data_IF_695478756770
#
_entry.id   IF_695478756770
#
_cell.length_a   1.000
_cell.length_b   1.000
_cell.length_c   1.000
_cell.angle_alpha   90.00
_cell.angle_beta   90.00
_cell.angle_gamma   90.00
#
_symmetry.space_group_name_H-M   'P 1'
#
loop_
_entity.id
_entity.type
_entity.pdbx_description
1 polymer ?
#
# COMPACT_ATOMS: atom_id res chain seq x y z
N UNK A 1 -1.86 54.81 8.60
CA UNK A 1 -0.58 54.37 8.78
C UNK A 1 -0.99 53.28 9.93
N UNK A 2 -0.95 51.87 9.61
CA UNK A 2 -0.86 50.56 10.03
C UNK A 2 -1.91 50.54 10.81
N UNK A 3 -2.90 49.61 10.29
CA UNK A 3 -4.35 49.10 10.86
C UNK A 3 -3.35 47.56 11.58
N UNK A 4 -3.98 47.15 12.62
CA UNK A 4 -3.29 45.64 13.43
C UNK A 4 -3.11 44.44 12.33
N UNK A 5 -2.66 44.19 12.41
CA UNK A 5 -2.13 42.63 11.67
C UNK A 5 -2.75 41.55 12.72
N UNK A 6 -3.87 40.93 13.28
CA UNK A 6 -4.24 40.27 13.72
C UNK A 6 -3.35 38.60 13.38
N UNK A 7 -2.56 38.17 13.92
CA UNK A 7 -1.92 36.99 13.52
C UNK A 7 -2.62 35.67 14.49
N UNK A 8 -3.33 35.38 13.04
CA UNK A 8 -4.25 33.79 13.32
C UNK A 8 -3.44 33.00 13.64
N UNK A 9 -2.79 32.33 15.17
CA UNK A 9 -2.66 31.15 15.07
C UNK A 9 -3.41 30.19 14.63
N UNK A 10 -3.16 29.23 13.48
CA UNK A 10 -3.95 28.15 13.25
C UNK A 10 -3.60 26.88 14.32
N UNK A 11 -4.60 26.87 15.06
CA UNK A 11 -4.49 25.67 16.19
C UNK A 11 -4.83 24.33 15.26
N UNK A 12 -3.59 24.01 14.76
CA UNK A 12 -4.23 22.52 14.55
C UNK A 12 -4.51 21.80 15.65
N UNK A 13 -5.44 21.31 15.93
CA UNK A 13 -6.09 20.07 17.16
C UNK A 13 -5.91 18.92 16.40
N UNK A 14 -4.36 18.54 16.12
CA UNK A 14 -3.38 17.41 16.45
C UNK A 14 -4.12 16.84 17.93
N UNK A 15 -5.37 16.28 17.81
CA UNK A 15 -5.67 15.03 19.23
C UNK A 15 -4.34 14.61 19.48
N UNK A 16 -3.48 14.90 20.83
CA UNK A 16 -2.50 14.50 21.25
C UNK A 16 -1.67 13.59 20.65
N UNK A 17 -1.23 13.14 19.59
CA UNK A 17 -0.84 11.64 18.28
C UNK A 17 0.24 11.39 19.46
N UNK A 18 -0.23 10.67 20.51
CA UNK A 18 1.07 9.56 21.24
C UNK A 18 1.74 8.49 20.41
N UNK A 19 3.02 8.88 20.21
CA UNK A 19 3.94 7.81 19.70
C UNK A 19 3.95 6.33 20.59
N UNK A 20 3.39 5.53 19.45
CA UNK A 20 3.58 3.67 20.47
C UNK A 20 5.61 3.62 20.60
N UNK A 21 5.09 3.63 21.84
CA UNK A 21 6.42 2.74 22.45
C UNK A 21 6.83 1.39 22.46
N UNK A 22 8.24 0.40 22.18
CA UNK A 22 8.62 -0.51 22.19
C UNK A 22 8.48 -1.10 23.52
N UNK A 23 8.16 -0.39 24.84
CA UNK A 23 7.33 -0.99 25.72
C UNK A 23 5.90 -1.12 25.87
N UNK A 24 4.84 -0.82 24.96
CA UNK A 24 3.45 -1.05 25.32
C UNK A 24 3.10 -2.17 25.13
N UNK A 25 1.79 -2.41 25.73
CA UNK A 25 1.58 -3.90 25.78
C UNK A 25 1.30 -4.36 24.64
N UNK A 26 0.68 -3.95 24.31
CA UNK A 26 -0.20 -3.97 22.43
C UNK A 26 1.04 -3.82 21.55
N UNK A 27 1.71 -4.08 20.99
CA UNK A 27 2.87 -3.80 19.72
C UNK A 27 1.53 -2.85 18.92
N UNK A 28 2.12 -1.69 18.35
CA UNK A 28 1.01 -0.91 17.55
C UNK A 28 0.57 -1.58 16.32
N UNK A 29 1.86 -2.46 16.09
CA UNK A 29 1.14 -3.03 14.62
C UNK A 29 -0.03 -3.97 14.36
N UNK A 30 -0.70 -4.31 16.15
CA UNK A 30 -1.35 -5.62 16.46
C UNK A 30 -2.89 -4.31 16.70
N UNK A 31 -2.65 -2.85 16.86
CA UNK A 31 -4.31 -2.49 17.44
C UNK A 31 -4.73 -1.93 15.91
N UNK A 32 -5.79 -2.06 15.96
CA UNK A 32 -6.67 -1.53 14.96
C UNK A 32 -6.83 0.06 15.26
N UNK A 33 -6.37 -0.11 13.56
CA UNK A 33 -6.22 1.51 13.13
C UNK A 33 -7.87 2.01 13.05
N UNK A 34 -8.05 3.22 13.60
CA UNK A 34 -9.27 3.83 13.51
C UNK A 34 -9.70 3.56 12.02
N UNK A 35 -11.23 3.48 11.36
CA UNK A 35 -10.94 3.47 9.71
C UNK A 35 -11.60 4.75 9.88
N UNK A 36 -10.44 5.48 8.85
CA UNK A 36 -10.36 7.07 8.52
C UNK A 36 -11.61 6.37 7.42
N UNK A 37 -12.48 7.14 7.62
CA UNK A 37 -13.51 7.75 6.89
C UNK A 37 -12.80 9.14 6.39
N UNK A 38 -12.69 9.53 4.83
CA UNK A 38 -12.31 10.72 4.65
C UNK A 38 -13.86 11.52 4.48
N UNK A 39 -14.42 11.62 5.42
CA UNK A 39 -15.04 13.22 5.15
C UNK A 39 -14.11 14.39 5.03
N UNK A 40 -14.93 14.75 4.16
CA UNK A 40 -14.52 14.99 2.52
C UNK A 40 -13.49 16.51 3.05
N UNK A 41 -13.95 16.94 4.89
CA UNK A 41 -13.24 18.39 5.05
C UNK A 41 -12.12 18.31 5.26
N UNK A 42 -11.91 17.02 5.88
CA UNK A 42 -10.20 17.10 6.03
C UNK A 42 -9.26 17.29 4.91
N UNK A 43 -9.50 17.00 3.79
CA UNK A 43 -8.63 17.56 2.50
C UNK A 43 -8.70 18.61 1.99
N UNK A 44 -9.51 19.60 2.88
CA UNK A 44 -9.46 21.13 1.82
C UNK A 44 -7.79 21.47 2.58
N UNK A 45 -7.22 21.38 3.72
CA UNK A 45 -6.37 22.51 3.94
C UNK A 45 -4.86 21.29 3.85
N UNK A 46 -4.52 20.34 3.08
CA UNK A 46 -3.44 19.54 3.22
C UNK A 46 -2.93 20.53 1.47
N UNK A 47 -1.55 21.22 1.70
CA UNK A 47 -0.78 21.72 0.98
C UNK A 47 -0.25 20.77 -0.14
N UNK A 48 -0.33 20.81 -0.88
CA UNK A 48 -0.31 19.73 -2.46
C UNK A 48 1.16 20.28 -2.78
N UNK A 49 1.69 19.39 -3.14
CA UNK A 49 2.92 19.43 -3.88
C UNK A 49 3.58 20.02 -5.07
N UNK A 50 3.92 21.35 -5.35
CA UNK A 50 3.63 22.14 -6.89
C UNK A 50 4.59 21.23 -8.10
N UNK A 51 4.84 19.94 -8.09
CA UNK A 51 5.67 18.64 -8.82
C UNK A 51 4.61 17.85 -8.66
N UNK A 52 3.87 17.37 -9.05
CA UNK A 52 3.59 15.85 -8.55
C UNK A 52 4.11 14.48 -9.14
N UNK A 53 4.63 13.73 -8.12
CA UNK A 53 5.04 12.40 -8.43
C UNK A 53 3.78 11.58 -9.13
N UNK A 54 4.43 10.37 -9.77
CA UNK A 54 3.57 8.91 -9.55
C UNK A 54 4.64 8.20 -9.32
N UNK A 55 3.90 7.77 -7.76
CA UNK A 55 4.95 6.70 -6.98
C UNK A 55 4.20 5.34 -6.80
N UNK A 56 4.97 4.52 -7.37
CA UNK A 56 4.63 2.81 -7.11
C UNK A 56 5.36 2.71 -5.75
N UNK A 57 4.64 2.18 -4.86
CA UNK A 57 4.89 1.38 -3.54
C UNK A 57 4.93 -0.38 -3.96
N UNK A 58 6.22 -0.58 -4.47
CA UNK A 58 6.65 -2.39 -4.57
C UNK A 58 6.98 -3.09 -2.84
N UNK A 59 5.50 -4.06 -2.35
CA UNK A 59 5.90 -4.18 -1.13
C UNK A 59 5.59 -5.72 -1.20
N UNK A 60 5.81 -6.46 0.00
CA UNK A 60 5.12 -7.35 0.81
C UNK A 60 4.23 -7.69 1.44
N UNK A 61 3.70 -6.58 2.02
CA UNK A 61 2.34 -6.42 2.98
C UNK A 61 2.16 -4.91 2.54
N UNK A 62 0.60 -5.09 2.33
CA UNK A 62 -0.16 -3.79 2.89
C UNK A 62 -1.92 -4.19 3.32
N UNK A 63 -2.28 -3.49 4.33
CA UNK A 63 -3.01 -3.35 5.54
C UNK A 63 -4.14 -2.73 4.67
N UNK A 64 -5.16 -3.48 5.31
CA UNK A 64 -5.66 -4.86 5.92
C UNK A 64 -5.29 -6.18 4.94
N UNK A 65 -5.07 -5.96 3.56
CA UNK A 65 -5.15 -7.58 2.72
C UNK A 65 -4.01 -8.46 3.07
N UNK A 66 -3.02 -7.85 3.18
CA UNK A 66 -1.49 -8.48 3.67
C UNK A 66 -0.70 -7.79 4.36
N UNK A 67 -1.29 -8.11 5.89
CA UNK A 67 -0.54 -7.47 6.88
C UNK A 67 0.03 -8.38 8.00
N UNK A 68 0.98 -8.68 8.43
CA UNK A 68 1.75 -9.88 9.22
C UNK A 68 2.50 -8.48 10.59
N UNK A 69 2.85 -7.28 10.06
CA UNK A 69 3.73 -6.32 11.49
C UNK A 69 3.07 -5.20 11.08
N UNK A 70 4.14 -4.58 11.13
CA UNK A 70 4.00 -2.69 10.87
C UNK A 70 3.85 -1.86 9.19
N UNK A 71 4.67 -3.06 8.62
CA UNK A 71 5.03 -2.28 7.19
C UNK A 71 3.70 -2.54 6.45
N UNK A 72 2.82 -2.88 6.80
CA UNK A 72 1.43 -3.02 6.24
C UNK A 72 0.69 -1.77 6.48
N UNK A 73 0.99 -1.41 7.63
CA UNK A 73 0.16 0.02 8.40
C UNK A 73 0.99 1.76 7.58
N UNK A 74 2.39 0.99 7.34
CA UNK A 74 3.29 2.18 6.74
C UNK A 74 2.78 2.62 5.14
N UNK A 75 2.62 1.44 4.40
CA UNK A 75 2.49 1.89 3.03
C UNK A 75 1.12 2.37 3.17
N UNK A 76 -0.08 1.62 3.60
CA UNK A 76 -1.08 2.25 3.55
C UNK A 76 -1.40 3.90 4.09
N UNK A 77 -0.80 4.18 5.15
CA UNK A 77 -0.73 5.20 5.99
C UNK A 77 0.09 6.37 4.84
N UNK A 78 1.20 6.16 4.60
CA UNK A 78 2.47 6.40 3.06
C UNK A 78 1.85 6.89 2.12
N UNK A 79 0.97 5.82 1.64
CA UNK A 79 0.49 6.22 0.08
C UNK A 79 -0.75 6.86 0.73
N UNK A 80 -1.54 6.93 1.48
CA UNK A 80 -2.61 8.34 1.47
C UNK A 80 -1.81 9.49 2.02
N UNK A 81 -0.98 9.72 2.40
CA UNK A 81 -0.46 11.21 2.92
C UNK A 81 0.07 11.49 1.63
N UNK A 82 0.59 10.74 1.10
CA UNK A 82 1.75 10.98 -0.38
C UNK A 82 0.21 11.02 -1.54
N UNK A 83 -0.99 10.62 -1.80
CA UNK A 83 -2.34 10.84 -2.67
C UNK A 83 -2.59 12.12 -1.65
N UNK A 84 -2.73 12.80 -0.71
CA UNK A 84 -3.38 13.43 0.09
C UNK A 84 -2.74 14.81 -0.73
N UNK A 85 -1.07 15.27 -0.68
CA UNK A 85 -0.73 16.25 -1.31
C UNK A 85 -0.65 16.02 -2.49
N UNK A 86 -1.31 15.34 -3.54
CA UNK A 86 -1.98 15.45 -5.47
C UNK A 86 -0.98 14.55 -5.67
N UNK A 87 0.14 13.60 -4.83
CA UNK A 87 0.63 12.33 -5.95
C UNK A 87 -0.40 11.23 -6.36
N UNK A 88 0.32 11.22 -7.87
CA UNK A 88 -0.46 9.63 -8.33
C UNK A 88 0.06 8.33 -7.24
N UNK A 89 -0.41 7.64 -6.74
CA UNK A 89 -0.05 6.40 -5.76
C UNK A 89 -0.73 4.99 -6.20
N UNK A 90 0.28 4.29 -6.33
CA UNK A 90 -0.46 2.55 -6.39
C UNK A 90 0.94 1.71 -5.89
N UNK A 91 0.52 0.57 -5.68
CA UNK A 91 0.68 -0.52 -4.78
C UNK A 91 1.09 -1.68 -5.31
N UNK A 92 2.05 -2.26 -5.54
CA UNK A 92 2.12 -3.27 -6.43
C UNK A 92 2.53 -4.08 -5.10
N UNK A 93 1.70 -5.38 -5.32
CA UNK A 93 1.64 -6.24 -3.71
C UNK A 93 1.47 -7.72 -5.00
N UNK A 94 2.52 -8.73 -4.27
CA UNK A 94 1.95 -10.13 -4.96
C UNK A 94 0.90 -10.65 -4.27
N UNK A 95 -0.03 -11.38 -5.49
CA UNK A 95 -1.35 -11.59 -5.22
C UNK A 95 -1.41 -13.04 -4.28
N UNK A 96 -1.35 -13.27 -3.08
CA UNK A 96 -0.81 -13.93 -1.80
C UNK A 96 -2.37 -15.00 -2.16
N UNK A 97 -2.68 -16.04 -1.86
CA UNK A 97 -3.49 -16.82 -1.49
C UNK A 97 -4.38 -16.27 -0.75
N UNK A 98 -4.16 -16.20 0.53
CA UNK A 98 -4.53 -16.03 1.33
C UNK A 98 -5.48 -14.43 1.49
N UNK A 99 -4.89 -13.73 0.36
CA UNK A 99 -6.17 -12.41 0.28
C UNK A 99 -7.39 -12.70 0.09
N UNK A 100 -8.12 -12.19 0.95
CA UNK A 100 -9.93 -12.04 0.57
C UNK A 100 -9.98 -11.78 -0.19
N UNK A 101 -10.89 -11.85 -1.62
CA UNK A 101 -10.71 -10.89 -2.84
C UNK A 101 -11.99 -9.82 -2.45
N UNK A 102 -13.12 -9.93 -1.45
CA UNK A 102 -14.08 -9.22 -1.11
C UNK A 102 -13.12 -7.86 -0.95
N UNK A 103 -12.10 -7.91 0.02
CA UNK A 103 -11.41 -6.43 0.64
C UNK A 103 -11.20 -5.93 -0.44
N UNK A 104 -10.24 -6.07 -1.23
CA UNK A 104 -10.06 -5.67 -2.96
C UNK A 104 -11.65 -5.37 -3.50
N UNK A 105 -11.46 -3.82 -3.83
CA UNK A 105 -13.19 -3.42 -4.45
C UNK A 105 -12.72 -2.87 -6.01
N UNK A 106 -13.56 -3.75 -6.35
CA UNK A 106 -13.41 -3.03 -7.98
C UNK A 106 -12.43 -3.86 -8.93
N UNK A 107 -12.10 -5.33 -8.43
CA UNK A 107 -10.83 -6.18 -8.89
C UNK A 107 -11.01 -6.59 -9.84
N UNK A 108 -10.38 -6.28 -11.10
CA UNK A 108 -10.02 -7.01 -12.33
C UNK A 108 -9.08 -6.90 -13.02
N UNK A 109 -8.90 -8.08 -13.67
CA UNK A 109 -7.62 -8.45 -14.24
C UNK A 109 -7.28 -7.16 -15.55
N UNK A 110 -6.26 -6.53 -15.92
CA UNK A 110 -5.81 -5.50 -16.17
C UNK A 110 -4.72 -5.34 -17.07
N UNK A 111 -4.00 -6.68 -17.38
CA UNK A 111 -2.92 -7.02 -17.95
C UNK A 111 -2.03 -8.28 -17.85
N UNK A 112 -1.62 -9.23 -19.07
CA UNK A 112 -1.16 -10.77 -18.90
C UNK A 112 0.39 -10.40 -19.70
N UNK A 113 1.22 -11.15 -18.61
CA UNK A 113 2.41 -10.63 -19.63
C UNK A 113 3.09 -12.14 -19.02
N UNK A 114 4.78 -11.71 -19.18
CA UNK A 114 5.16 -12.95 -18.98
C UNK A 114 6.83 -12.42 -18.41
N UNK A 115 7.07 -12.66 -17.07
CA UNK A 115 8.57 -13.06 -16.60
C UNK A 115 8.95 -14.13 -15.66
N UNK A 116 10.35 -13.74 -16.37
CA UNK A 116 11.24 -14.87 -16.51
C UNK A 116 11.56 -15.50 -15.11
N UNK A 117 11.58 -16.91 -15.24
CA UNK A 117 12.57 -17.19 -13.69
C UNK A 117 13.11 -18.84 -14.11
N UNK A 118 14.30 -19.24 -13.30
CA UNK A 118 14.70 -20.08 -13.51
C UNK A 118 14.99 -21.16 -14.97
N UNK A 119 14.84 -20.54 -16.58
CA UNK A 119 14.86 -20.91 -17.73
C UNK A 119 13.79 -20.65 -18.38
N UNK A 120 12.87 -20.34 -18.05
CA UNK A 120 11.67 -20.23 -18.33
C UNK A 120 10.88 -18.57 -18.45
N UNK A 121 10.22 -18.36 -19.04
CA UNK A 121 8.89 -17.26 -18.90
C UNK A 121 7.70 -17.63 -18.66
N UNK A 122 7.39 -16.92 -17.32
CA UNK A 122 6.17 -17.41 -16.45
C UNK A 122 5.24 -16.20 -16.99
N UNK A 123 4.09 -17.12 -17.11
CA UNK A 123 2.87 -16.18 -17.53
C UNK A 123 1.98 -15.91 -15.92
N UNK A 124 2.38 -14.47 -15.94
CA UNK A 124 1.92 -13.50 -14.63
C UNK A 124 1.04 -12.38 -15.52
N UNK A 125 -0.24 -12.64 -14.24
CA UNK A 125 -1.60 -12.02 -14.13
C UNK A 125 -1.35 -10.28 -13.65
N UNK A 126 -1.61 -9.15 -13.94
CA UNK A 126 -1.89 -7.99 -13.43
C UNK A 126 -3.29 -7.69 -12.72
N UNK A 127 -4.02 -7.73 -11.62
CA UNK A 127 -4.88 -7.30 -11.15
C UNK A 127 -5.24 -6.19 -10.63
N UNK A 128 -6.30 -5.01 -11.40
CA UNK A 128 -5.97 -3.65 -10.24
C UNK A 128 -7.32 -3.85 -9.81
N UNK A 129 -7.36 -3.10 -8.53
CA UNK A 129 -8.51 -3.05 -7.22
C UNK A 129 -8.04 -1.38 -6.31
N UNK A 130 -9.01 -1.55 -5.87
CA UNK A 130 -8.91 -0.57 -4.50
C UNK A 130 -8.92 -1.00 -3.18
N UNK A 131 -7.97 -0.97 -2.39
CA UNK A 131 -7.77 -1.48 -0.61
C UNK A 131 -7.71 -0.22 -0.30
N UNK A 132 -8.74 0.27 1.00
CA UNK A 132 -8.80 0.90 1.79
C UNK A 132 -8.30 2.69 0.98
N UNK A 133 -9.15 3.14 -0.28
CA UNK A 133 -9.16 4.08 -1.13
C UNK A 133 -7.80 4.39 -2.14
N UNK A 134 -7.33 3.19 -1.63
CA UNK A 134 -5.87 3.12 -2.72
C UNK A 134 -5.67 2.40 -3.71
N UNK A 135 -5.48 2.75 -4.67
CA UNK A 135 -4.57 2.12 -6.20
C UNK A 135 -3.84 0.81 -5.90
N UNK A 136 -4.12 -0.63 -5.83
CA UNK A 136 -3.42 -1.66 -6.18
C UNK A 136 -3.51 -2.32 -7.41
N UNK A 137 -1.84 -2.69 -7.90
CA UNK A 137 -1.68 -3.62 -8.64
C UNK A 137 -1.26 -5.26 -7.87
N UNK A 138 -2.12 -6.51 -7.76
CA UNK A 138 -1.93 -7.14 -7.40
C UNK A 138 -1.29 -8.39 -8.84
N UNK A 139 -0.24 -8.47 -8.29
CA UNK A 139 0.85 -9.57 -9.17
C UNK A 139 0.41 -11.33 -9.05
N UNK A 140 -0.07 -12.16 -9.93
CA UNK A 140 -0.32 -13.34 -9.83
C UNK A 140 0.43 -14.13 -10.84
N UNK A 141 1.55 -14.68 -10.43
CA UNK A 141 2.30 -15.62 -10.88
C UNK A 141 1.64 -17.07 -11.73
N UNK A 142 1.99 -17.72 -13.04
CA UNK A 142 1.25 -18.92 -13.16
C UNK A 142 2.06 -19.90 -12.02
N UNK A 143 3.24 -19.84 -12.07
CA UNK A 143 3.83 -20.66 -11.04
C UNK A 143 3.24 -20.72 -9.33
N UNK A 144 4.02 -21.52 -8.95
CA UNK A 144 3.36 -21.77 -7.48
C UNK A 144 3.72 -21.05 -6.47
N UNK A 145 4.15 -19.84 -7.07
CA UNK A 145 4.60 -18.61 -5.74
C UNK A 145 3.37 -17.94 -5.16
N UNK A 146 3.35 -17.57 -3.73
CA UNK A 146 2.62 -16.84 -3.33
C UNK A 146 1.30 -17.73 -3.03
N UNK A 147 1.16 -19.34 -2.91
CA UNK A 147 0.50 -19.89 -2.53
C UNK A 147 0.18 -20.42 -1.23
N UNK A 148 -0.73 -20.15 -0.45
CA UNK A 148 -0.42 -21.05 0.82
C UNK A 148 -1.22 -19.42 2.11
N UNK A 149 -1.60 -20.14 2.99
CA UNK A 149 -2.43 -19.16 4.00
C UNK A 149 -1.84 -18.26 4.75
N UNK A 150 -0.47 -18.01 4.62
CA UNK A 150 0.45 -16.85 5.02
C UNK A 150 1.22 -16.27 4.13
N UNK A 151 1.11 -14.36 4.30
CA UNK A 151 2.61 -14.12 3.27
C UNK A 151 3.62 -14.25 3.40
N UNK A 152 4.08 -14.81 4.41
CA UNK A 152 5.65 -15.27 4.49
C UNK A 152 5.60 -16.62 5.16
N UNK A 153 6.49 -17.52 4.85
CA UNK A 153 7.09 -18.86 5.11
C UNK A 153 5.85 -19.47 4.12
N UNK A 154 5.47 -19.19 3.06
CA UNK A 154 4.40 -20.02 2.67
C UNK A 154 5.60 -21.36 1.79
N UNK A 155 4.81 -22.66 0.91
CA UNK A 155 5.26 -23.99 0.93
C UNK A 155 6.39 -23.78 -0.91
N UNK A 156 6.36 -22.66 -1.07
CA UNK A 156 7.57 -22.41 -1.94
C UNK A 156 9.06 -21.77 -1.35
N UNK A 157 9.91 -21.52 -1.78
CA UNK A 157 11.25 -20.76 -2.03
C UNK A 157 10.79 -19.38 -2.01
N UNK A 158 10.64 -19.01 -0.85
CA UNK A 158 10.30 -17.56 -0.48
C UNK A 158 10.81 -16.58 -1.35
N UNK A 159 12.97 -16.56 -1.33
CA UNK A 159 13.90 -15.70 -1.81
C UNK A 159 13.73 -15.72 -3.65
N UNK A 160 13.31 -16.92 -4.11
CA UNK A 160 13.16 -16.79 -5.56
C UNK A 160 11.89 -16.57 -5.41
N UNK A 161 10.84 -16.60 -5.18
CA UNK A 161 9.28 -15.83 -5.18
C UNK A 161 9.67 -14.58 -4.81
N UNK A 162 10.19 -13.69 -3.97
CA UNK A 162 9.85 -12.22 -3.83
C UNK A 162 11.48 -11.69 -5.13
N UNK A 163 12.32 -12.33 -5.73
CA UNK A 163 12.99 -11.79 -6.66
C UNK A 163 12.15 -11.79 -7.68
N UNK A 164 11.79 -12.53 -7.99
CA UNK A 164 10.78 -12.92 -9.32
C UNK A 164 9.58 -11.86 -9.82
N UNK A 165 9.32 -11.42 -8.15
CA UNK A 165 8.16 -10.42 -8.04
C UNK A 165 8.40 -9.17 -8.03
N UNK A 166 9.95 -9.06 -7.80
CA UNK A 166 10.63 -7.59 -7.69
C UNK A 166 10.95 -7.77 -8.96
N UNK A 167 11.23 -8.53 -10.61
CA UNK A 167 11.25 -8.56 -11.64
C UNK A 167 10.09 -8.32 -12.28
N UNK A 168 9.02 -8.87 -11.87
CA UNK A 168 7.12 -8.93 -12.41
C UNK A 168 6.92 -7.72 -12.79
N UNK A 169 7.00 -7.04 -11.12
CA UNK A 169 6.91 -5.67 -11.51
C UNK A 169 7.48 -4.61 -12.21
N UNK A 170 8.79 -4.15 -12.52
CA UNK A 170 9.73 -3.68 -13.23
C UNK A 170 8.82 -4.00 -14.88
N UNK A 171 9.11 -5.49 -15.45
CA UNK A 171 8.09 -5.67 -16.56
C UNK A 171 6.80 -5.12 -16.81
N UNK A 172 6.22 -5.08 -15.57
CA UNK A 172 4.81 -4.47 -15.93
C UNK A 172 4.91 -2.99 -15.69
N UNK A 173 5.66 -2.31 -15.11
CA UNK A 173 6.32 -0.80 -15.25
C UNK A 173 6.38 -0.48 -17.00
N UNK A 174 6.83 -1.21 -17.66
CA UNK A 174 7.51 -0.70 -19.02
C UNK A 174 6.49 -0.59 -20.04
#
# INVERSE_FOLDING_TARGET
>A
IFAARQSSTVDFAFKKFAWPSPDDEVPFWKRDFPVWNPTLDATADVPQDPDPLHIIHVTAEMAPIAKVGGLGDVVTGLSRASMLRGHKVEVMLPFYECIQKHQVKGLKLVNEYKSYHNGDWICTRAYSGLVSGIPVILIEPANQFFKGQNVYGGCYNELEAYLFFSRACLEWMQ
#
